data_IF_190698317916
#
_entry.id   IF_190698317916
#
_cell.length_a   1.000
_cell.length_b   1.000
_cell.length_c   1.000
_cell.angle_alpha   90.00
_cell.angle_beta   90.00
_cell.angle_gamma   90.00
#
_symmetry.space_group_name_H-M   'P 1'
#
loop_
_entity.id
_entity.type
_entity.pdbx_description
1 polymer ?
#
# COMPACT_ATOMS: atom_id res chain seq x y z
N UNK A 1 -7.95 -21.57 4.64
CA UNK A 1 -8.48 -20.87 3.75
C UNK A 1 -7.93 -19.46 3.44
N UNK A 2 -7.08 -19.43 2.23
CA UNK A 2 -6.16 -18.55 1.68
C UNK A 2 -7.35 -17.59 1.73
N UNK A 3 -7.27 -16.50 2.22
CA UNK A 3 -8.13 -15.33 2.30
C UNK A 3 -7.21 -14.58 1.16
N UNK A 4 -7.34 -14.52 -0.37
CA UNK A 4 -6.68 -14.64 -1.43
C UNK A 4 -7.16 -12.77 -1.26
N UNK A 5 -6.43 -12.10 -0.53
CA UNK A 5 -6.34 -10.55 -0.60
C UNK A 5 -5.79 -10.33 -1.77
N UNK A 6 -6.42 -9.51 -2.50
CA UNK A 6 -6.10 -9.05 -3.88
C UNK A 6 -4.68 -7.99 -3.80
N UNK A 7 -3.53 -8.18 -4.80
CA UNK A 7 -2.30 -7.07 -4.11
C UNK A 7 -2.32 -6.86 -5.75
N UNK A 8 -1.95 -5.63 -5.38
CA UNK A 8 -1.62 -4.34 -6.54
C UNK A 8 -0.51 -3.97 -6.25
N UNK A 9 0.39 -4.11 -7.19
CA UNK A 9 2.00 -3.44 -7.42
C UNK A 9 1.71 -2.48 -8.12
N UNK A 10 2.61 -1.68 -7.23
CA UNK A 10 2.99 0.16 -8.02
C UNK A 10 3.33 -0.07 -9.24
N UNK A 11 2.96 1.08 -10.37
CA UNK A 11 3.68 0.74 -11.80
C UNK A 11 5.38 1.63 -11.58
N UNK A 12 5.32 2.16 -10.42
CA UNK A 12 6.63 3.33 -10.33
C UNK A 12 7.64 2.19 -9.47
N UNK A 13 7.34 0.50 -9.42
CA UNK A 13 8.18 -0.40 -9.14
C UNK A 13 9.16 -1.10 -10.44
N UNK A 14 9.00 0.02 -11.08
CA UNK A 14 9.65 -1.09 -12.29
C UNK A 14 11.13 -0.44 -12.66
N UNK A 15 11.70 0.52 -11.98
CA UNK A 15 12.83 0.93 -12.39
C UNK A 15 14.12 1.62 -11.19
N UNK A 16 13.47 1.60 -9.82
CA UNK A 16 14.78 1.93 -9.12
C UNK A 16 14.55 1.88 -7.49
N UNK A 17 14.03 0.07 -7.63
CA UNK A 17 13.68 -0.27 -5.81
C UNK A 17 12.92 0.34 -5.27
N UNK A 18 11.79 1.21 -5.30
CA UNK A 18 11.03 1.81 -5.15
C UNK A 18 9.13 0.64 -5.29
N UNK A 19 9.82 -0.42 -4.49
CA UNK A 19 9.08 -1.91 -4.27
C UNK A 19 7.71 -2.09 -3.39
N UNK A 20 6.43 -1.46 -4.22
CA UNK A 20 5.26 -1.30 -3.03
C UNK A 20 4.41 -1.98 -3.96
N UNK A 21 3.60 -2.65 -3.09
CA UNK A 21 2.32 -3.27 -3.10
C UNK A 21 1.37 -2.81 -1.96
N UNK A 22 0.17 -2.78 -2.47
CA UNK A 22 -1.34 -2.22 -1.68
C UNK A 22 -1.89 -3.59 -2.11
N UNK A 23 -3.02 -3.79 -0.39
CA UNK A 23 -3.55 -4.67 -0.65
C UNK A 23 -4.94 -3.61 0.18
N UNK A 24 -6.13 -3.22 -0.85
CA UNK A 24 -7.32 -2.49 -0.37
C UNK A 24 -8.03 -3.47 -0.44
N UNK A 25 -9.15 -3.06 1.16
CA UNK A 25 -9.97 -3.36 1.69
C UNK A 25 -10.31 -3.07 2.89
N UNK A 26 -11.22 -3.43 3.97
CA UNK A 26 -11.72 -2.72 5.48
C UNK A 26 -10.28 -2.32 6.21
N UNK A 27 -9.21 -3.13 5.72
CA UNK A 27 -7.75 -2.50 6.31
C UNK A 27 -7.03 -2.46 4.95
N UNK A 28 -6.77 -1.20 5.14
CA UNK A 28 -5.53 -1.14 3.96
C UNK A 28 -3.80 -2.27 3.84
N UNK A 29 -3.93 -2.84 3.46
CA UNK A 29 -2.04 -3.48 3.68
C UNK A 29 -1.00 -3.54 2.86
N UNK A 30 0.00 -2.23 3.37
CA UNK A 30 0.94 -2.08 2.48
C UNK A 30 1.87 -2.87 2.70
N UNK A 31 2.98 -3.23 1.73
CA UNK A 31 4.17 -4.20 1.29
C UNK A 31 5.63 -3.99 0.82
N UNK A 32 6.44 -4.05 1.05
CA UNK A 32 7.20 -3.90 -0.31
C UNK A 32 7.48 -5.93 -1.09
N UNK A 33 7.57 -5.26 -1.83
CA UNK A 33 7.67 -6.09 -3.12
C UNK A 33 8.37 -7.37 -3.15
N UNK A 34 9.54 -6.53 -2.71
CA UNK A 34 10.75 -7.72 -2.74
C UNK A 34 10.84 -8.28 -1.12
N UNK A 35 10.46 -8.10 -0.53
CA UNK A 35 10.52 -8.49 1.01
C UNK A 35 9.16 -8.94 1.85
N UNK A 36 8.49 -9.68 0.79
CA UNK A 36 7.03 -9.96 0.99
C UNK A 36 6.39 -10.96 2.34
N UNK A 37 7.82 -11.91 2.87
CA UNK A 37 7.87 -12.14 3.92
C UNK A 37 8.14 -12.05 5.16
N UNK A 38 8.31 -10.63 5.15
CA UNK A 38 8.86 -9.81 6.47
C UNK A 38 7.51 -8.98 7.05
N UNK A 39 6.07 -9.25 5.99
CA UNK A 39 5.18 -9.21 6.35
C UNK A 39 4.59 -7.87 5.55
N UNK A 40 3.80 -7.09 6.24
CA UNK A 40 2.74 -5.70 5.82
C UNK A 40 2.95 -5.26 7.00
N UNK A 41 2.55 -3.62 6.62
CA UNK A 41 2.01 -2.65 7.49
C UNK A 41 0.34 -2.49 7.17
N UNK A 42 -0.71 -2.32 8.35
CA UNK A 42 -1.91 -2.46 8.16
C UNK A 42 -2.60 -0.66 8.68
N UNK A 43 -3.40 -0.42 7.80
CA UNK A 43 -3.99 0.98 8.37
C UNK A 43 -5.74 0.76 8.06
N UNK A 44 -6.34 1.45 8.94
CA UNK A 44 -7.59 1.15 8.77
C UNK A 44 -7.91 2.54 7.75
N UNK A 45 -8.91 1.90 6.91
CA UNK A 45 -9.54 2.28 5.97
C UNK A 45 -9.53 3.70 5.39
N UNK A 46 -10.35 4.77 6.71
CA UNK A 46 -9.98 6.02 6.45
C UNK A 46 -9.30 6.64 6.69
N UNK A 47 -8.11 5.91 7.66
CA UNK A 47 -6.62 7.02 7.86
C UNK A 47 -6.45 6.96 6.32
N UNK A 48 -6.10 5.99 5.60
CA UNK A 48 -5.40 5.75 3.72
C UNK A 48 -5.58 6.47 3.20
N UNK A 49 -7.66 6.91 3.56
CA UNK A 49 -8.49 7.54 2.52
C UNK A 49 -8.04 8.98 2.50
N UNK A 50 -7.98 9.37 3.93
CA UNK A 50 -7.10 11.11 4.23
C UNK A 50 -5.81 11.46 3.53
N UNK A 51 -4.80 10.71 4.42
CA UNK A 51 -3.47 10.42 3.35
C UNK A 51 -3.68 10.26 2.05
N UNK A 52 -4.08 10.07 1.37
CA UNK A 52 -4.31 9.90 0.23
C UNK A 52 -4.67 11.33 -0.55
N UNK A 53 -5.81 11.63 -0.04
CA UNK A 53 -6.60 13.04 -0.29
C UNK A 53 -5.61 14.52 -0.49
N UNK A 54 -5.08 14.09 1.29
CA UNK A 54 -3.68 15.30 1.47
C UNK A 54 -2.66 15.03 0.29
N UNK A 55 -2.13 14.26 -0.34
CA UNK A 55 -1.48 14.46 -0.87
C UNK A 55 -1.54 14.62 -2.27
N UNK A 56 -2.90 14.59 -2.88
CA UNK A 56 -3.39 14.96 -3.77
C UNK A 56 -3.85 16.29 -4.32
N UNK A 57 -3.66 16.85 -2.58
CA UNK A 57 -4.12 18.18 -2.39
C UNK A 57 -2.56 18.98 -2.53
N UNK A 58 -1.40 18.15 -2.12
CA UNK A 58 -0.10 18.69 -2.21
C UNK A 58 0.26 19.10 -0.50
N UNK A 59 -0.77 18.97 0.32
CA UNK A 59 -0.73 18.79 1.63
C UNK A 59 0.36 17.65 2.15
N UNK A 60 1.76 17.75 2.37
CA UNK A 60 2.32 17.51 3.49
C UNK A 60 3.53 18.47 4.16
N UNK A 61 3.47 17.83 5.84
CA UNK A 61 4.10 18.49 6.14
C UNK A 61 5.60 18.77 5.94
#
# INVERSE_FOLDING_TARGET
>A
MTDTREWHKSTYSAEKGSCVEVAEGATVLVRDTQHRDLGHIAYPHQAWAVFLNDLRRGVHD
#
